data_IF_669277394522
#
_entry.id   IF_669277394522
#
_cell.length_a   1.000
_cell.length_b   1.000
_cell.length_c   1.000
_cell.angle_alpha   90.00
_cell.angle_beta   90.00
_cell.angle_gamma   90.00
#
_symmetry.space_group_name_H-M   'P 1'
#
loop_
_entity.id
_entity.type
_entity.pdbx_description
1 polymer ?
#
# COMPACT_ATOMS: atom_id res chain seq x y z
N UNK A 1 94.93 -1.62 24.30
CA UNK A 1 94.02 -2.78 23.66
C UNK A 1 93.08 -1.70 23.56
N UNK A 2 92.05 -1.20 22.43
CA UNK A 2 90.79 -1.39 22.05
C UNK A 2 89.55 -0.47 23.36
N UNK A 3 89.33 0.38 23.24
CA UNK A 3 88.44 1.39 23.68
C UNK A 3 87.06 1.86 22.72
N UNK A 4 86.20 0.93 23.00
CA UNK A 4 84.75 0.99 22.00
C UNK A 4 84.46 2.33 22.16
N UNK A 5 83.78 2.82 21.04
CA UNK A 5 82.92 3.97 20.96
C UNK A 5 82.03 3.63 19.40
N UNK A 6 80.51 3.26 19.54
CA UNK A 6 79.34 3.77 19.61
C UNK A 6 79.41 4.73 19.16
N UNK A 7 78.61 5.21 18.06
CA UNK A 7 77.76 5.98 16.84
C UNK A 7 77.29 6.12 15.83
N UNK A 8 76.76 4.99 15.13
CA UNK A 8 75.59 5.40 13.75
C UNK A 8 74.18 4.96 13.54
N UNK A 9 74.40 3.92 14.46
CA UNK A 9 72.81 3.13 14.81
C UNK A 9 72.02 3.17 15.33
N UNK A 10 72.19 4.12 16.37
CA UNK A 10 71.26 4.82 17.28
C UNK A 10 70.45 6.03 16.70
N UNK A 11 71.37 6.73 16.04
CA UNK A 11 70.52 7.80 15.27
C UNK A 11 69.86 7.88 14.11
N UNK A 12 69.87 6.50 13.60
CA UNK A 12 69.38 5.58 12.39
C UNK A 12 67.94 5.81 13.30
N UNK A 13 67.83 5.12 13.67
CA UNK A 13 66.39 4.32 14.58
C UNK A 13 65.68 5.49 15.06
N UNK A 14 66.45 6.92 15.54
CA UNK A 14 65.96 7.82 15.83
C UNK A 14 64.93 8.40 15.24
N UNK A 15 65.39 8.88 13.75
CA UNK A 15 65.36 9.99 13.05
C UNK A 15 64.03 9.07 12.06
N UNK A 16 64.25 7.44 12.23
CA UNK A 16 62.90 6.96 11.44
C UNK A 16 61.39 6.97 12.59
N UNK A 17 61.78 6.81 13.25
CA UNK A 17 60.58 6.39 14.72
C UNK A 17 59.80 7.94 14.58
N UNK A 18 61.13 9.32 14.57
CA UNK A 18 60.40 10.41 14.44
C UNK A 18 59.08 11.04 13.51
N UNK A 19 60.18 10.68 12.05
CA UNK A 19 59.54 10.53 11.08
C UNK A 19 58.32 9.84 10.81
N UNK A 20 57.83 8.86 11.42
CA UNK A 20 56.97 7.84 11.82
C UNK A 20 55.79 8.64 12.46
N UNK A 21 56.33 9.09 13.67
CA UNK A 21 55.15 9.74 14.55
C UNK A 21 54.48 10.78 14.32
N UNK A 22 55.74 12.24 13.24
CA UNK A 22 55.39 13.06 12.54
C UNK A 22 54.10 12.64 11.42
N UNK A 23 54.28 11.73 10.65
CA UNK A 23 53.65 11.73 9.79
C UNK A 23 52.07 10.88 10.24
N UNK A 24 51.87 10.01 11.73
CA UNK A 24 50.72 9.73 12.21
C UNK A 24 50.02 10.79 12.99
N UNK A 25 50.55 11.66 13.40
CA UNK A 25 50.20 12.65 13.84
C UNK A 25 49.59 14.04 12.75
N UNK A 26 50.32 14.23 11.80
CA UNK A 26 50.07 14.71 10.50
C UNK A 26 48.41 14.13 10.03
N UNK A 27 48.32 12.96 10.09
CA UNK A 27 47.55 12.12 9.47
C UNK A 27 45.87 12.43 10.47
N UNK A 28 46.36 12.36 11.45
CA UNK A 28 45.24 12.74 12.75
C UNK A 28 44.66 13.68 12.88
N UNK A 29 45.45 14.68 12.41
CA UNK A 29 45.68 16.26 12.86
C UNK A 29 44.49 16.46 11.40
N UNK A 30 45.13 16.19 10.09
CA UNK A 30 44.29 16.21 8.91
C UNK A 30 43.15 15.23 8.96
N UNK A 31 43.22 14.56 9.39
CA UNK A 31 41.66 13.55 9.35
C UNK A 31 40.59 14.61 10.28
N UNK A 32 41.38 15.31 11.54
CA UNK A 32 40.16 15.81 12.58
C UNK A 32 39.71 16.97 12.05
N UNK A 33 40.57 17.92 11.08
CA UNK A 33 40.71 19.27 10.76
C UNK A 33 39.59 18.87 9.37
N UNK A 34 39.53 17.71 8.23
CA UNK A 34 38.37 17.74 7.65
C UNK A 34 37.09 16.91 7.67
N UNK A 35 37.05 16.41 9.20
CA UNK A 35 36.05 16.15 10.14
C UNK A 35 35.27 17.54 10.63
N UNK A 36 36.10 18.12 10.99
CA UNK A 36 35.94 19.70 11.33
C UNK A 36 35.07 20.58 10.27
N UNK A 37 35.65 20.58 8.92
CA UNK A 37 35.23 20.89 7.90
C UNK A 37 33.93 20.61 7.27
N UNK A 38 33.96 19.17 7.48
CA UNK A 38 32.59 18.40 6.88
C UNK A 38 31.55 19.06 8.36
N UNK A 39 31.30 19.27 9.59
CA UNK A 39 30.57 19.13 10.24
C UNK A 39 30.43 20.88 10.25
N UNK A 40 30.99 21.94 9.71
CA UNK A 40 30.29 23.20 9.48
C UNK A 40 29.79 23.53 8.52
N UNK A 41 30.09 22.49 7.03
CA UNK A 41 28.76 22.56 6.05
C UNK A 41 27.81 21.92 6.15
N UNK A 42 27.31 20.85 7.07
CA UNK A 42 26.22 20.31 7.20
C UNK A 42 24.99 21.65 7.37
N UNK A 43 23.82 21.50 6.15
CA UNK A 43 22.97 22.99 6.20
C UNK A 43 22.11 22.90 8.14
N UNK A 44 22.09 23.50 8.59
CA UNK A 44 21.40 24.19 10.05
C UNK A 44 19.65 24.13 9.54
N UNK A 45 19.47 22.68 10.28
CA UNK A 45 18.20 22.21 10.45
C UNK A 45 17.72 23.20 11.49
N UNK A 46 16.95 24.20 11.11
CA UNK A 46 15.87 25.39 11.30
C UNK A 46 14.38 24.36 11.92
N UNK A 47 14.31 24.05 12.73
CA UNK A 47 12.78 23.75 13.45
C UNK A 47 12.47 25.15 13.23
N UNK A 48 11.51 25.08 12.30
CA UNK A 48 9.74 25.82 12.17
C UNK A 48 9.61 25.92 13.61
N UNK A 49 9.19 26.74 14.29
CA UNK A 49 7.87 26.67 15.57
C UNK A 49 6.49 26.38 14.90
N UNK A 50 6.00 25.62 15.41
CA UNK A 50 4.66 25.29 14.74
C UNK A 50 4.05 26.34 15.00
N UNK A 51 3.19 26.99 14.00
CA UNK A 51 2.35 28.29 14.05
C UNK A 51 1.09 27.63 13.53
N UNK A 52 0.09 28.06 14.69
CA UNK A 52 -1.42 27.34 14.78
C UNK A 52 -2.11 27.79 13.65
N UNK A 53 -2.90 27.44 12.94
CA UNK A 53 -3.56 27.63 11.97
C UNK A 53 -4.85 28.87 12.61
N UNK A 54 -4.46 29.93 11.93
CA UNK A 54 -6.06 31.00 12.09
C UNK A 54 -7.42 30.86 11.99
N UNK A 55 -8.38 31.12 12.96
CA UNK A 55 -9.71 30.50 13.37
C UNK A 55 -10.88 30.50 11.70
N UNK A 56 -10.43 30.57 10.60
CA UNK A 56 -11.08 31.08 9.51
C UNK A 56 -10.77 30.15 8.73
N UNK A 57 -11.26 28.99 8.78
CA UNK A 57 -10.54 27.93 7.18
C UNK A 57 -11.81 27.10 7.52
N UNK A 58 -13.29 27.23 7.15
CA UNK A 58 -14.12 25.58 6.43
C UNK A 58 -13.44 25.25 5.70
N UNK A 59 -12.35 25.11 5.67
CA UNK A 59 -11.30 23.97 4.34
C UNK A 59 -10.40 22.93 4.97
N UNK A 60 -11.10 21.72 5.22
CA UNK A 60 -10.90 20.34 5.49
C UNK A 60 -9.03 20.28 4.70
N UNK A 61 -8.43 20.57 4.47
CA UNK A 61 -7.61 19.90 3.78
C UNK A 61 -7.19 18.55 4.30
N UNK A 62 -7.69 17.94 3.72
CA UNK A 62 -6.63 16.30 3.73
C UNK A 62 -5.71 16.43 2.72
N UNK A 63 -4.41 15.75 3.22
CA UNK A 63 -3.50 16.66 2.13
C UNK A 63 -3.05 14.95 0.99
N UNK A 64 -4.22 14.64 0.43
CA UNK A 64 -4.70 14.20 -0.69
C UNK A 64 -4.36 14.85 -1.92
N UNK A 65 -3.66 14.89 -2.89
CA UNK A 65 -3.30 15.36 -3.93
C UNK A 65 -4.49 15.64 -4.65
N UNK A 66 -5.32 16.92 -5.43
CA UNK A 66 -6.40 17.11 -6.20
C UNK A 66 -5.64 16.95 -7.74
N UNK A 67 -6.15 15.59 -8.36
CA UNK A 67 -5.87 15.78 -9.66
C UNK A 67 -6.40 16.75 -10.70
N UNK A 68 -5.87 17.42 -11.29
CA UNK A 68 -6.57 18.79 -12.14
C UNK A 68 -7.34 17.84 -13.07
N UNK A 69 -7.15 16.79 -14.10
CA UNK A 69 -7.19 16.34 -15.04
C UNK A 69 -9.04 15.14 -14.94
N UNK A 70 -9.00 15.38 -13.01
CA UNK A 70 -10.06 14.43 -12.55
C UNK A 70 -11.54 15.88 -13.03
N UNK A 71 -11.13 16.95 -12.89
CA UNK A 71 -12.48 18.02 -12.73
C UNK A 71 -13.31 17.96 -13.69
N UNK A 72 -14.38 17.80 -13.25
CA UNK A 72 -15.65 17.78 -14.63
C UNK A 72 -15.84 16.55 -14.77
N UNK A 73 -15.13 15.24 -14.29
CA UNK A 73 -15.57 14.03 -14.49
C UNK A 73 -16.25 13.90 -13.24
N UNK A 74 -15.64 13.93 -12.28
CA UNK A 74 -15.74 13.69 -10.69
C UNK A 74 -17.02 14.03 -10.22
N UNK A 75 -17.83 14.01 -9.34
CA UNK A 75 -18.70 14.89 -8.50
C UNK A 75 -17.28 15.34 -7.15
N UNK A 76 -16.86 16.41 -7.20
CA UNK A 76 -16.05 17.10 -6.67
C UNK A 76 -16.86 17.25 -5.10
N UNK A 77 -18.36 17.14 -4.83
CA UNK A 77 -18.86 17.81 -3.74
C UNK A 77 -19.06 15.94 -2.96
N UNK A 78 -19.20 15.04 -3.66
CA UNK A 78 -19.35 13.21 -2.82
C UNK A 78 -18.18 13.21 -2.73
N UNK A 79 -17.01 13.46 -3.62
CA UNK A 79 -15.79 13.20 -3.00
C UNK A 79 -15.12 13.79 -1.66
N UNK A 80 -15.53 15.20 -1.92
CA UNK A 80 -15.27 15.87 -0.39
C UNK A 80 -15.88 15.24 0.54
N UNK A 81 -16.83 15.35 0.33
CA UNK A 81 -17.76 14.62 1.44
C UNK A 81 -17.09 12.90 2.10
N UNK A 82 -16.88 12.37 1.62
CA UNK A 82 -16.22 11.38 1.52
C UNK A 82 -14.82 11.18 2.29
N UNK A 83 -14.40 12.22 2.08
CA UNK A 83 -13.10 12.33 2.47
C UNK A 83 -13.39 12.96 4.15
N UNK A 84 -14.21 13.98 4.44
CA UNK A 84 -14.54 14.77 5.80
C UNK A 84 -15.32 13.15 6.42
N UNK A 85 -16.09 12.74 6.17
CA UNK A 85 -17.02 11.78 6.56
C UNK A 85 -16.40 10.71 7.38
N UNK A 86 -15.23 10.67 7.61
CA UNK A 86 -14.38 9.58 7.96
C UNK A 86 -12.99 10.06 8.94
N UNK A 87 -12.67 11.12 9.00
CA UNK A 87 -12.09 11.98 9.10
C UNK A 87 -11.61 11.42 11.05
N UNK A 88 -12.95 11.16 11.61
CA UNK A 88 -12.91 10.83 13.34
C UNK A 88 -12.99 9.49 13.34
N UNK A 89 -12.83 8.61 12.41
CA UNK A 89 -12.04 7.05 12.70
C UNK A 89 -10.29 6.86 12.98
N UNK A 90 -10.86 5.91 13.77
CA UNK A 90 -9.18 5.61 14.30
C UNK A 90 -8.22 5.56 12.98
N UNK A 91 -6.62 5.92 13.07
CA UNK A 91 -5.60 5.64 12.06
C UNK A 91 -4.59 5.15 12.28
N UNK A 92 -4.94 4.79 13.58
CA UNK A 92 -3.69 3.61 14.28
C UNK A 92 -3.97 2.26 14.19
N UNK A 93 -5.16 1.90 13.75
CA UNK A 93 -5.53 0.67 13.73
C UNK A 93 -6.19 0.49 12.19
N UNK A 94 -6.44 -0.58 11.38
CA UNK A 94 -7.10 -1.20 10.60
C UNK A 94 -8.15 -2.46 10.70
N UNK A 95 -9.04 -2.41 9.66
CA UNK A 95 -10.12 -3.52 9.07
C UNK A 95 -9.55 -4.20 8.26
N UNK A 96 -9.46 -6.03 8.16
CA UNK A 96 -9.51 -6.72 7.28
C UNK A 96 -10.78 -7.14 6.74
N UNK A 97 -11.05 -7.20 5.37
CA UNK A 97 -12.53 -7.34 4.75
C UNK A 97 -11.72 -8.24 3.81
N UNK A 98 -12.58 -9.64 4.11
CA UNK A 98 -12.29 -10.73 3.38
C UNK A 98 -13.51 -10.94 2.88
N UNK A 99 -13.56 -11.48 1.50
CA UNK A 99 -14.57 -11.60 0.20
C UNK A 99 -14.51 -13.33 0.10
N UNK A 100 -15.75 -13.63 0.41
CA UNK A 100 -15.68 -14.81 -0.04
C UNK A 100 -17.03 -15.50 -0.57
N UNK A 101 -17.32 -16.46 -1.49
CA UNK A 101 -18.16 -17.77 -1.77
C UNK A 101 -18.22 -18.60 -2.55
N UNK A 102 -18.94 -19.67 -1.40
CA UNK A 102 -18.66 -21.39 -1.94
C UNK A 102 -16.88 -21.92 -1.64
N UNK A 103 -16.56 -21.55 -0.71
CA UNK A 103 -15.18 -21.72 -0.68
C UNK A 103 -14.49 -21.79 1.35
N UNK A 104 -15.52 -22.33 2.15
CA UNK A 104 -15.20 -22.38 3.36
C UNK A 104 -14.09 -23.00 3.92
N UNK A 105 -13.61 -23.57 3.24
CA UNK A 105 -11.72 -24.23 3.04
C UNK A 105 -10.59 -23.54 3.42
N UNK A 106 -11.29 -22.61 2.18
CA UNK A 106 -10.12 -21.45 2.16
C UNK A 106 -10.22 -20.07 2.91
N UNK A 107 -11.70 -19.59 3.25
CA UNK A 107 -11.55 -18.79 3.98
C UNK A 107 -11.48 -19.35 5.65
N UNK A 108 -11.78 -20.77 5.84
CA UNK A 108 -10.99 -21.02 7.35
C UNK A 108 -9.38 -20.83 7.59
N UNK A 109 -9.23 -21.44 6.25
CA UNK A 109 -7.51 -21.26 6.61
C UNK A 109 -6.76 -20.33 6.31
N UNK A 110 -7.12 -18.94 5.96
CA UNK A 110 -7.32 -17.83 5.79
C UNK A 110 -7.27 -17.10 7.33
N UNK A 111 -8.63 -17.36 8.09
CA UNK A 111 -8.76 -16.75 9.74
C UNK A 111 -7.89 -17.52 10.51
N UNK A 112 -7.43 -18.55 10.29
CA UNK A 112 -7.07 -19.48 11.27
C UNK A 112 -5.55 -19.12 11.37
N UNK A 113 -5.04 -18.60 10.15
CA UNK A 113 -3.72 -18.00 10.33
C UNK A 113 -3.77 -16.56 10.70
N UNK A 114 -5.01 -15.47 10.09
CA UNK A 114 -4.64 -14.38 10.08
C UNK A 114 -5.22 -14.01 12.32
N UNK A 115 -5.62 -14.78 12.71
CA UNK A 115 -6.32 -15.34 14.02
C UNK A 115 -5.26 -15.60 15.08
N UNK A 116 -4.36 -16.63 14.70
CA UNK A 116 -3.47 -17.69 15.25
C UNK A 116 -2.57 -16.88 15.85
N UNK A 117 -2.25 -15.78 15.93
CA UNK A 117 -1.09 -14.90 16.25
C UNK A 117 -1.83 -13.35 16.58
N UNK A 118 -1.62 -12.69 17.40
CA UNK A 118 -2.18 -11.23 18.25
C UNK A 118 -1.35 -10.15 17.01
N UNK A 119 -2.26 -9.70 16.06
CA UNK A 119 -1.92 -8.34 15.66
C UNK A 119 -2.15 -6.57 16.02
N UNK A 120 -1.34 -6.24 17.00
CA UNK A 120 -1.80 -5.07 17.55
C UNK A 120 -2.30 -4.03 16.89
N UNK A 121 -2.46 -3.94 15.32
CA UNK A 121 -2.67 -3.02 15.05
C UNK A 121 -4.02 -3.68 14.18
N UNK A 122 -4.74 -4.94 13.85
CA UNK A 122 -5.68 -5.27 13.45
C UNK A 122 -6.85 -5.01 14.80
N UNK A 123 -8.20 -4.11 14.01
CA UNK A 123 -9.18 -3.71 15.00
C UNK A 123 -10.08 -4.58 14.77
N UNK A 124 -10.72 -5.62 13.97
CA UNK A 124 -11.42 -6.17 13.64
C UNK A 124 -10.83 -7.02 12.09
N UNK A 125 -12.15 -8.31 11.55
CA UNK A 125 -12.26 -8.67 10.42
C UNK A 125 -13.73 -8.67 10.23
N UNK A 126 -13.86 -8.91 9.35
CA UNK A 126 -15.48 -8.19 8.35
C UNK A 126 -15.05 -9.77 7.13
N UNK A 127 -16.09 -10.35 6.85
CA UNK A 127 -16.15 -11.33 6.21
C UNK A 127 -17.36 -11.02 5.14
N UNK A 128 -17.19 -10.41 4.56
CA UNK A 128 -18.18 -10.24 3.29
C UNK A 128 -18.90 -11.79 3.06
N UNK A 129 -19.92 -12.14 3.01
CA UNK A 129 -20.61 -13.39 2.99
C UNK A 129 -21.43 -13.20 1.62
N UNK A 130 -20.79 -13.76 -0.12
CA UNK A 130 -21.67 -13.64 -0.93
C UNK A 130 -22.83 -14.59 -1.54
N UNK A 131 -22.92 -15.27 -0.54
CA UNK A 131 -23.74 -16.52 -0.11
C UNK A 131 -24.92 -16.36 -0.21
N UNK A 132 -25.77 -15.79 -0.63
CA UNK A 132 -27.21 -14.97 -0.48
C UNK A 132 -28.19 -15.86 -0.38
N UNK A 133 -28.07 -17.31 -0.98
CA UNK A 133 -28.45 -18.47 -0.33
C UNK A 133 -28.45 -18.88 0.68
N UNK A 134 -27.19 -18.84 1.84
CA UNK A 134 -27.44 -19.82 2.47
C UNK A 134 -26.80 -19.34 4.16
N UNK A 135 -27.26 -19.66 4.72
CA UNK A 135 -26.77 -18.47 6.43
C UNK A 135 -25.26 -18.11 6.27
N UNK A 136 -24.95 -17.30 6.83
CA UNK A 136 -23.83 -16.90 7.09
C UNK A 136 -23.71 -17.55 8.68
N UNK A 137 -22.37 -17.88 8.85
CA UNK A 137 -21.79 -18.49 9.93
C UNK A 137 -22.25 -17.09 11.04
N UNK A 138 -22.25 -17.34 12.39
CA UNK A 138 -22.52 -16.21 13.46
C UNK A 138 -21.12 -15.58 13.67
N UNK A 139 -21.46 -14.16 14.10
CA UNK A 139 -20.46 -13.71 14.73
C UNK A 139 -19.43 -14.23 15.66
N UNK A 140 -18.22 -14.07 15.79
CA UNK A 140 -17.78 -14.08 17.60
C UNK A 140 -16.65 -13.16 17.23
N UNK A 141 -16.04 -13.34 18.76
CA UNK A 141 -14.55 -12.91 18.83
C UNK A 141 -13.49 -13.57 18.95
N UNK A 142 -11.93 -13.12 18.60
CA UNK A 142 -11.44 -14.60 18.80
C UNK A 142 -10.23 -14.31 19.54
N UNK A 143 -9.51 -15.24 20.27
CA UNK A 143 -8.53 -15.70 21.22
C UNK A 143 -8.23 -14.88 21.57
N UNK A 144 -7.69 -13.61 20.69
CA UNK A 144 -6.71 -12.40 20.66
C UNK A 144 -7.95 -11.19 21.05
N UNK A 145 -8.72 -11.28 20.61
CA UNK A 145 -9.82 -9.90 21.04
C UNK A 145 -10.62 -9.30 20.18
N UNK A 146 -9.84 -10.28 18.92
CA UNK A 146 -10.73 -9.17 17.70
C UNK A 146 -12.20 -10.30 17.09
N UNK A 147 -12.76 -9.08 17.02
CA UNK A 147 -14.15 -9.25 16.57
C UNK A 147 -13.93 -9.86 14.75
N UNK A 148 -14.89 -10.71 14.65
CA UNK A 148 -14.76 -11.69 13.07
C UNK A 148 -16.28 -11.44 13.49
N UNK A 149 -16.94 -10.62 12.12
CA UNK A 149 -18.27 -9.73 11.53
C UNK A 149 -18.53 -10.80 9.75
N UNK A 150 -19.76 -11.53 10.49
CA UNK A 150 -20.18 -11.77 8.92
C UNK A 150 -21.22 -10.85 8.27
N UNK A 151 -20.51 -9.89 6.74
CA UNK A 151 -21.69 -9.31 6.46
C UNK A 151 -22.23 -9.76 5.30
N UNK A 152 -23.36 -10.26 5.66
CA UNK A 152 -24.17 -10.90 4.53
C UNK A 152 -24.43 -9.75 3.04
N UNK A 153 -24.13 -10.59 1.66
CA UNK A 153 -23.94 -9.26 0.87
C UNK A 153 -25.42 -9.08 0.35
N UNK A 154 -26.11 -8.50 -0.29
CA UNK A 154 -27.74 -8.30 -0.62
C UNK A 154 -27.64 -8.65 -1.86
N UNK A 155 -26.06 -9.48 -2.75
CA UNK A 155 -26.44 -10.06 -3.87
C UNK A 155 -25.06 -10.71 -3.70
N UNK A 156 -24.90 -11.42 -4.84
CA UNK A 156 -23.36 -12.20 -5.10
C UNK A 156 -22.76 -11.07 -6.35
N UNK A 157 -22.04 -10.24 -5.48
CA UNK A 157 -21.11 -9.41 -6.48
C UNK A 157 -20.01 -9.10 -5.63
N UNK A 158 -19.05 -9.15 -7.20
CA UNK A 158 -17.21 -8.45 -6.56
C UNK A 158 -17.36 -7.04 -6.06
N UNK A 159 -18.47 -6.37 -6.48
CA UNK A 159 -18.58 -4.81 -5.79
C UNK A 159 -18.57 -4.80 -3.67
N UNK A 160 -19.01 -6.12 -3.56
CA UNK A 160 -19.68 -5.99 -2.47
C UNK A 160 -18.32 -6.00 -0.89
N UNK A 161 -17.19 -6.32 -1.50
CA UNK A 161 -15.94 -6.14 -0.99
C UNK A 161 -15.27 -5.03 -0.84
N UNK A 162 -15.92 -3.77 -2.01
CA UNK A 162 -15.14 -2.64 -1.60
C UNK A 162 -16.39 -1.61 -1.36
N UNK A 163 -17.55 -2.20 -0.48
CA UNK A 163 -18.20 -1.81 -0.06
C UNK A 163 -18.09 -0.76 1.67
N UNK A 164 -18.72 0.69 1.36
CA UNK A 164 -17.83 1.24 2.89
C UNK A 164 -18.80 0.92 4.16
N UNK A 165 -18.91 0.01 4.75
CA UNK A 165 -19.44 0.04 5.83
C UNK A 165 -19.64 0.50 6.80
N UNK A 166 -20.93 1.11 7.43
CA UNK A 166 -21.18 2.33 8.18
C UNK A 166 -20.72 1.82 9.68
N UNK A 167 -20.45 0.25 9.96
CA UNK A 167 -20.22 -0.14 11.07
C UNK A 167 -18.28 -0.34 11.34
N UNK A 168 -17.67 0.22 10.22
CA UNK A 168 -16.16 0.27 10.10
C UNK A 168 -15.91 1.27 11.16
N UNK A 169 -14.61 0.97 11.70
CA UNK A 169 -14.02 2.15 13.04
C UNK A 169 -12.58 2.62 12.32
N UNK A 170 -12.08 2.22 11.32
CA UNK A 170 -10.74 2.12 10.96
C UNK A 170 -10.74 3.32 9.89
N UNK A 171 -9.64 3.95 9.89
CA UNK A 171 -9.47 4.56 8.00
C UNK A 171 -9.15 3.77 7.35
N UNK A 172 -8.25 3.15 7.62
CA UNK A 172 -7.40 1.98 6.62
C UNK A 172 -8.60 0.90 6.91
N UNK A 173 -8.42 0.23 5.50
CA UNK A 173 -8.95 -1.17 5.27
C UNK A 173 -8.32 -2.19 4.63
N UNK A 174 -7.87 -3.25 4.78
CA UNK A 174 -7.29 -4.04 4.15
C UNK A 174 -8.07 -4.80 3.31
N UNK A 175 -8.08 -5.00 1.89
CA UNK A 175 -9.08 -5.54 1.19
C UNK A 175 -8.46 -7.06 1.19
N UNK A 176 -9.09 -8.05 1.24
CA UNK A 176 -8.66 -9.23 0.83
C UNK A 176 -8.81 -10.44 0.04
N UNK A 177 -9.00 -11.09 -0.52
CA UNK A 177 -9.67 -12.49 -0.87
C UNK A 177 -9.60 -13.43 -0.12
N UNK A 178 -10.42 -14.50 0.04
CA UNK A 178 -10.31 -15.73 0.71
C UNK A 178 -9.51 -16.62 0.72
N UNK A 179 -8.23 -16.49 0.10
CA UNK A 179 -7.09 -17.29 -0.58
C UNK A 179 -5.87 -16.57 -0.65
N UNK A 180 -5.72 -15.15 -0.10
CA UNK A 180 -4.94 -14.07 -0.14
C UNK A 180 -4.52 -13.50 1.11
N UNK A 181 -3.01 -13.91 1.99
CA UNK A 181 -3.41 -13.05 2.92
C UNK A 181 -1.41 -12.38 3.21
N UNK A 182 -1.76 -11.66 4.05
CA UNK A 182 0.18 -11.59 4.32
C UNK A 182 0.73 -12.49 5.54
N UNK A 183 1.66 -12.60 6.25
CA UNK A 183 1.75 -13.01 7.23
C UNK A 183 1.95 -11.96 8.34
N UNK A 184 1.26 -12.71 9.64
CA UNK A 184 0.24 -11.94 10.67
C UNK A 184 1.60 -10.84 10.92
N UNK A 185 2.80 -11.50 11.19
CA UNK A 185 3.87 -11.05 11.30
C UNK A 185 4.24 -9.44 11.03
N UNK A 186 4.44 -9.29 9.52
CA UNK A 186 4.54 -8.44 8.25
C UNK A 186 3.06 -7.03 8.45
N UNK A 187 1.95 -7.73 8.86
CA UNK A 187 0.50 -6.90 8.61
C UNK A 187 0.72 -5.28 9.70
N UNK A 188 1.78 -5.87 10.09
CA UNK A 188 2.09 -3.99 11.00
C UNK A 188 2.87 -3.33 10.71
N UNK A 189 4.16 -4.01 10.03
CA UNK A 189 5.05 -2.71 8.94
C UNK A 189 4.16 -2.67 7.77
N UNK A 190 3.29 -3.53 7.15
CA UNK A 190 2.63 -3.29 5.93
C UNK A 190 1.71 -1.83 6.15
N UNK A 191 0.67 -1.86 7.21
CA UNK A 191 0.01 -1.19 7.80
C UNK A 191 0.59 -0.01 7.89
N UNK A 192 2.05 -0.13 9.22
CA UNK A 192 1.95 1.53 9.21
C UNK A 192 3.14 2.36 8.04
N UNK A 193 3.54 1.29 7.14
CA UNK A 193 4.16 2.01 5.76
C UNK A 193 2.84 2.52 5.07
N UNK A 194 1.76 1.95 5.19
CA UNK A 194 0.62 2.83 4.47
C UNK A 194 0.18 4.04 5.26
N UNK A 195 0.01 4.01 6.46
CA UNK A 195 -0.17 4.98 7.25
C UNK A 195 0.53 6.34 6.99
N UNK A 196 1.75 5.92 7.18
CA UNK A 196 2.64 7.09 7.05
C UNK A 196 3.22 8.02 5.74
N UNK A 197 3.18 6.67 4.88
CA UNK A 197 3.80 7.60 4.03
C UNK A 197 2.34 7.38 2.34
N UNK A 198 1.78 6.33 2.70
CA UNK A 198 1.18 6.25 1.04
C UNK A 198 -0.97 6.11 1.45
N UNK A 199 -1.03 6.78 2.71
CA UNK A 199 -2.58 6.73 2.86
C UNK A 199 -3.58 7.10 1.95
N UNK A 200 -2.99 8.56 0.81
CA UNK A 200 -3.58 8.90 -0.97
C UNK A 200 -2.85 7.56 -2.23
N UNK A 201 -3.09 6.43 -1.51
CA UNK A 201 -2.75 5.49 -2.49
C UNK A 201 -3.23 4.02 -2.34
N UNK A 202 -3.32 3.54 -3.54
CA UNK A 202 -3.56 1.68 -2.95
C UNK A 202 -2.18 1.26 -2.57
N UNK A 203 -1.54 0.58 -1.54
CA UNK A 203 -0.89 -0.23 -1.25
C UNK A 203 -1.24 -1.86 -1.05
N UNK A 204 -0.20 -2.76 -1.79
CA UNK A 204 -0.49 -4.27 -1.73
C UNK A 204 0.31 -4.96 -2.11
N UNK A 205 0.29 -6.19 -2.34
CA UNK A 205 0.57 -7.25 -2.63
C UNK A 205 1.15 -7.49 -4.19
N UNK A 206 0.22 -7.63 -5.08
CA UNK A 206 0.01 -8.33 -6.23
C UNK A 206 -0.03 -6.85 -7.31
N UNK A 207 0.94 -6.94 -7.49
CA UNK A 207 1.07 -5.57 -9.20
C UNK A 207 0.82 -6.39 -10.42
N UNK A 208 0.52 -5.05 -11.16
CA UNK A 208 -0.48 -5.61 -12.23
C UNK A 208 -0.03 -4.28 -13.33
N UNK A 209 -0.04 -4.19 -14.40
CA UNK A 209 0.80 -3.22 -15.62
C UNK A 209 -0.65 -3.24 -16.61
N UNK A 210 -1.04 -2.13 -17.12
CA UNK A 210 -0.76 -1.41 -18.24
C UNK A 210 -0.43 -1.82 -19.49
N UNK A 211 -0.80 -2.13 -20.76
CA UNK A 211 0.44 -2.17 -21.85
C UNK A 211 -0.92 -1.33 -22.98
N UNK A 212 0.08 -1.08 -23.86
CA UNK A 212 -0.62 -1.12 -25.13
C UNK A 212 -0.24 -1.75 -26.33
N UNK A 213 -1.12 -2.46 -26.97
CA UNK A 213 -1.09 -3.25 -28.59
C UNK A 213 -0.52 -1.98 -29.61
N UNK A 214 -0.28 -2.79 -30.90
CA UNK A 214 0.34 -2.16 -31.81
C UNK A 214 -1.31 -1.23 -32.49
N UNK A 215 -2.46 -1.95 -32.03
CA UNK A 215 -3.40 -1.13 -32.56
C UNK A 215 -4.13 -0.11 -31.80
N UNK A 216 -2.99 -0.21 -30.29
CA UNK A 216 -2.94 1.41 -29.50
C UNK A 216 -4.61 1.27 -28.35
N UNK A 217 -4.72 -0.08 -28.37
CA UNK A 217 -5.76 -0.62 -27.45
C UNK A 217 -5.01 -0.66 -25.94
N UNK A 218 -5.70 -0.69 -24.82
CA UNK A 218 -4.87 -1.02 -23.72
C UNK A 218 -5.07 -2.51 -23.29
N UNK A 219 -4.09 -3.09 -22.98
CA UNK A 219 -3.95 -4.45 -22.18
C UNK A 219 -3.82 -4.42 -21.02
N UNK A 220 -4.35 -5.24 -20.42
CA UNK A 220 -3.89 -5.78 -18.99
C UNK A 220 -2.65 -6.86 -19.38
N UNK A 221 -2.00 -6.38 -18.37
CA UNK A 221 -1.21 -7.09 -18.08
C UNK A 221 -0.55 -7.66 -16.49
N UNK A 222 0.15 -8.73 -16.38
CA UNK A 222 0.68 -8.91 -15.29
C UNK A 222 1.88 -8.01 -15.11
N UNK A 223 2.75 -7.28 -14.27
CA UNK A 223 3.84 -6.67 -14.09
C UNK A 223 5.18 -7.35 -14.25
N UNK A 224 5.39 -8.62 -13.88
CA UNK A 224 6.24 -9.37 -13.91
C UNK A 224 6.72 -8.99 -15.15
N UNK A 225 7.68 -8.91 -15.89
CA UNK A 225 9.07 -8.97 -17.25
C UNK A 225 8.74 -7.34 -17.12
N UNK A 226 8.18 -6.15 -16.40
CA UNK A 226 7.93 -5.22 -16.84
C UNK A 226 8.71 -4.51 -15.77
N UNK A 227 9.55 -3.11 -15.80
CA UNK A 227 10.01 -2.08 -15.17
C UNK A 227 9.00 -1.36 -14.45
N UNK A 228 7.72 -1.60 -14.35
CA UNK A 228 7.16 -0.63 -13.73
C UNK A 228 5.70 -1.93 -13.76
N UNK A 229 4.61 -0.85 -13.17
CA UNK A 229 3.48 -1.31 -12.35
C UNK A 229 2.52 -0.24 -12.23
N UNK A 230 0.87 -0.20 -12.60
CA UNK A 230 -0.07 0.63 -12.47
C UNK A 230 -1.05 0.31 -12.11
N UNK A 231 -1.34 -0.68 -11.54
CA UNK A 231 -2.04 -1.20 -10.78
C UNK A 231 -1.85 -2.32 -9.53
N UNK A 232 -2.25 -2.31 -8.16
CA UNK A 232 -2.28 -3.33 -7.22
C UNK A 232 -3.66 -3.92 -6.92
N UNK A 233 -3.84 -5.44 -7.39
CA UNK A 233 -4.81 -6.24 -7.05
C UNK A 233 -5.28 -6.11 -5.25
N UNK A 234 -6.90 -5.80 -5.34
CA UNK A 234 -7.56 -6.19 -3.96
C UNK A 234 -7.90 -7.49 -3.51
N UNK A 235 -7.33 -8.36 -3.91
CA UNK A 235 -7.25 -9.45 -3.36
C UNK A 235 -6.22 -9.35 -2.25
N UNK A 236 -5.59 -8.07 -2.36
CA UNK A 236 -4.35 -8.09 -0.71
C UNK A 236 -3.90 -6.44 -1.10
N UNK A 237 -4.84 -5.80 -0.47
CA UNK A 237 -4.40 -4.57 -0.75
C UNK A 237 -4.69 -3.30 0.56
N UNK A 238 -4.51 -2.35 1.21
CA UNK A 238 -4.60 -1.41 1.80
C UNK A 238 -5.18 -0.55 1.33
N UNK A 239 -6.28 -0.02 1.66
CA UNK A 239 -6.95 1.64 0.51
C UNK A 239 -7.50 2.28 1.74
N UNK A 240 -7.62 3.77 1.71
CA UNK A 240 -8.68 4.38 2.74
C UNK A 240 -10.10 4.51 2.55
N UNK A 241 -10.90 4.38 3.54
CA UNK A 241 -12.18 4.08 3.63
C UNK A 241 -13.21 4.94 2.65
N UNK A 242 -12.29 6.81 2.74
CA UNK A 242 -12.99 7.70 1.69
C UNK A 242 -13.25 6.87 0.02
N UNK A 243 -11.94 6.30 -0.37
CA UNK A 243 -12.22 5.59 -1.75
C UNK A 243 -13.50 4.72 -1.78
N UNK A 244 -13.36 4.11 -0.62
CA UNK A 244 -14.63 2.82 -0.48
C UNK A 244 -16.28 3.38 -1.17
N UNK A 245 -16.06 4.36 0.17
CA UNK A 245 -17.31 5.35 -0.02
C UNK A 245 -17.57 6.08 -1.38
N UNK A 246 -16.63 6.87 -1.57
CA UNK A 246 -16.92 7.59 -3.02
C UNK A 246 -17.31 6.09 -4.05
N UNK A 247 -16.59 5.00 -4.30
CA UNK A 247 -16.34 3.53 -4.99
C UNK A 247 -17.83 3.81 -4.96
N UNK A 248 -18.89 3.77 -3.07
CA UNK A 248 -19.87 3.43 -3.26
C UNK A 248 -21.16 3.96 -3.15
N UNK A 249 -20.96 5.86 -3.47
CA UNK A 249 -21.54 6.57 -3.88
C UNK A 249 -22.31 6.40 -4.84
N UNK A 250 -23.30 7.76 -4.87
CA UNK A 250 -24.72 7.87 -5.94
C UNK A 250 -24.18 8.46 -6.98
N UNK A 251 -22.24 9.11 -7.66
CA UNK A 251 -21.91 9.45 -8.38
C UNK A 251 -22.62 8.52 -9.60
N UNK A 252 -22.64 9.33 -10.96
CA UNK A 252 -23.25 8.51 -11.83
C UNK A 252 -22.09 7.53 -12.12
N UNK A 253 -20.73 8.24 -12.44
CA UNK A 253 -19.94 7.41 -13.28
C UNK A 253 -19.40 6.08 -12.28
N UNK A 254 -19.95 6.39 -10.90
CA UNK A 254 -19.44 5.22 -9.72
C UNK A 254 -20.48 4.35 -10.28
N UNK A 255 -21.48 4.91 -10.88
CA UNK A 255 -22.54 3.50 -10.47
C UNK A 255 -22.54 2.86 -12.26
N UNK A 256 -22.33 3.37 -12.96
CA UNK A 256 -22.34 2.59 -13.89
C UNK A 256 -20.83 2.01 -14.27
N UNK A 257 -19.99 2.36 -13.49
CA UNK A 257 -18.76 1.31 -13.17
C UNK A 257 -19.03 -0.08 -12.56
N UNK A 258 -19.74 0.13 -11.26
CA UNK A 258 -20.26 -0.93 -11.00
C UNK A 258 -21.16 -1.88 -11.29
N UNK A 259 -21.76 -1.22 -12.44
CA UNK A 259 -22.98 -2.00 -13.16
C UNK A 259 -22.23 -2.98 -14.16
N UNK A 260 -21.38 -2.02 -14.71
CA UNK A 260 -20.57 -2.77 -15.79
C UNK A 260 -19.36 -4.18 -15.15
N UNK A 261 -19.45 -4.32 -13.96
CA UNK A 261 -18.65 -4.78 -13.23
C UNK A 261 -20.03 -6.12 -12.67
N UNK A 262 -20.81 -6.06 -12.23
CA UNK A 262 -21.58 -6.74 -12.10
C UNK A 262 -21.87 -7.57 -13.06
N UNK A 263 -22.04 -7.15 -14.63
CA UNK A 263 -22.23 -7.61 -15.82
C UNK A 263 -21.16 -8.16 -16.48
N UNK A 264 -19.99 -8.34 -16.32
CA UNK A 264 -18.53 -8.63 -16.47
C UNK A 264 -18.45 -9.99 -15.59
N UNK A 265 -18.66 -9.58 -13.63
CA UNK A 265 -18.50 -10.43 -12.80
C UNK A 265 -16.93 -10.27 -12.86
N UNK A 266 -16.48 -8.95 -13.35
CA UNK A 266 -14.75 -9.15 -13.00
C UNK A 266 -14.26 -7.98 -12.42
N UNK A 267 -13.09 -7.33 -12.53
CA UNK A 267 -12.34 -5.90 -12.74
C UNK A 267 -12.67 -5.15 -11.91
N UNK A 268 -13.10 -5.41 -10.23
CA UNK A 268 -13.49 -4.68 -9.24
C UNK A 268 -12.36 -3.84 -8.81
N UNK A 269 -10.79 -4.58 -8.52
CA UNK A 269 -9.76 -4.41 -8.56
C UNK A 269 -9.29 -3.29 -9.36
N UNK A 270 -9.22 -3.37 -10.98
CA UNK A 270 -9.03 -2.64 -11.95
C UNK A 270 -9.51 -0.95 -11.84
N UNK A 271 -11.30 -1.26 -11.59
CA UNK A 271 -12.24 0.02 -11.30
C UNK A 271 -11.52 1.02 -10.21
N UNK A 272 -10.81 0.44 -8.96
CA UNK A 272 -10.61 0.71 -7.68
C UNK A 272 -9.16 1.56 -7.89
N UNK A 273 -8.63 1.03 -8.83
CA UNK A 273 -7.30 1.48 -9.18
C UNK A 273 -7.29 3.04 -10.25
N UNK A 274 -7.96 2.97 -11.11
CA UNK A 274 -8.51 3.76 -11.76
C UNK A 274 -8.62 4.66 -11.49
N UNK A 275 -10.16 4.66 -10.23
CA UNK A 275 -11.13 5.41 -9.04
C UNK A 275 -9.44 6.23 -8.37
N UNK A 276 -9.03 5.79 -7.78
CA UNK A 276 -8.05 5.91 -6.93
C UNK A 276 -6.48 6.98 -7.42
N UNK A 277 -6.23 6.78 -8.91
CA UNK A 277 -5.20 7.26 -9.68
C UNK A 277 -6.22 8.03 -10.52
N UNK A 278 -7.17 8.09 -10.40
CA UNK A 278 -8.06 9.86 -11.29
C UNK A 278 -8.10 10.64 -9.86
N UNK A 279 -8.64 10.52 -9.00
CA UNK A 279 -8.81 11.47 -8.19
C UNK A 279 -7.42 11.75 -7.19
N UNK A 280 -6.59 11.14 -7.02
CA UNK A 280 -5.09 11.53 -6.71
C UNK A 280 -4.13 11.86 -7.43
N UNK A 281 -3.85 11.52 -9.03
CA UNK A 281 -3.06 11.49 -9.75
C UNK A 281 -1.82 10.62 -9.22
N UNK A 282 -2.03 10.18 -8.31
CA UNK A 282 -0.92 9.02 -7.51
C UNK A 282 -0.75 7.09 -8.49
N UNK A 283 0.32 7.07 -8.50
CA UNK A 283 0.80 5.34 -9.20
C UNK A 283 0.35 4.95 -7.34
N UNK A 284 -0.43 3.42 -7.54
CA UNK A 284 -0.54 2.68 -6.89
C UNK A 284 1.51 2.12 -6.14
N UNK A 285 1.02 1.21 -4.70
CA UNK A 285 2.27 1.22 -4.25
C UNK A 285 2.55 -0.70 -4.20
N UNK A 286 3.31 -0.89 -4.45
CA UNK A 286 3.92 -2.62 -4.17
C UNK A 286 4.67 -2.78 -2.75
N UNK A 287 4.17 -3.06 -1.43
CA UNK A 287 4.48 -3.42 -0.43
C UNK A 287 4.31 -4.80 -0.10
N UNK A 288 5.69 -5.59 0.53
CA UNK A 288 5.45 -6.91 0.89
C UNK A 288 6.29 -6.94 1.65
N UNK A 289 6.03 -8.15 3.15
CA UNK A 289 6.67 -8.23 4.49
C UNK A 289 8.25 -9.10 3.85
N UNK A 290 8.23 -9.59 5.27
CA UNK A 290 9.65 -10.23 5.21
C UNK A 290 10.15 -12.19 4.51
N UNK A 291 8.21 -12.37 4.58
CA UNK A 291 7.69 -13.00 3.96
C UNK A 291 6.98 -12.87 2.46
N UNK A 292 7.17 -13.64 1.86
CA UNK A 292 6.15 -13.27 0.39
C UNK A 292 4.44 -13.85 0.92
N UNK A 293 3.66 -12.89 0.27
CA UNK A 293 2.40 -12.67 0.43
C UNK A 293 1.59 -14.03 0.00
N UNK A 294 0.91 -14.63 0.36
CA UNK A 294 0.09 -16.00 -0.36
C UNK A 294 -1.17 -15.69 -1.34
N UNK A 295 -0.89 -16.49 -1.72
CA UNK A 295 -1.95 -16.23 -2.83
C UNK A 295 -2.37 -17.70 -3.24
N UNK A 296 -3.15 -18.32 -2.63
CA UNK A 296 -3.41 -19.83 -2.87
C UNK A 296 -3.66 -20.26 -4.21
N UNK A 297 -5.08 -19.39 -4.61
CA UNK A 297 -5.34 -19.67 -6.32
C UNK A 297 -6.36 -21.00 -6.46
N UNK A 298 -7.56 -20.61 -5.62
CA UNK A 298 -8.35 -22.27 -5.97
C UNK A 298 -8.24 -22.73 -6.92
N UNK A 299 -8.10 -23.99 -6.99
CA UNK A 299 -8.32 -24.69 -8.39
C UNK A 299 -9.17 -24.50 -9.97
N UNK A 300 -10.72 -23.96 -9.00
CA UNK A 300 -11.53 -23.32 -9.10
C UNK A 300 -12.16 -22.28 -9.25
N UNK A 301 -11.40 -21.57 -8.89
CA UNK A 301 -11.19 -19.64 -8.94
C UNK A 301 -11.83 -19.27 -9.89
N UNK A 302 -12.34 -18.04 -10.05
CA UNK A 302 -12.50 -16.96 -11.27
C UNK A 302 -11.88 -16.69 -12.07
N UNK A 303 -10.39 -16.76 -11.88
CA UNK A 303 -8.94 -16.25 -12.19
C UNK A 303 -8.61 -17.29 -13.66
N UNK A 304 -9.52 -18.65 -13.31
CA UNK A 304 -8.60 -19.72 -13.96
C UNK A 304 -9.88 -20.09 -15.28
N UNK A 305 -11.37 -19.62 -15.08
CA UNK A 305 -12.39 -19.09 -16.33
C UNK A 305 -11.18 -19.27 -18.01
N UNK A 306 -11.78 -19.72 -18.86
CA UNK A 306 -11.77 -19.12 -20.21
C UNK A 306 -11.87 -17.33 -20.36
N UNK A 307 -11.51 -16.85 -20.71
CA UNK A 307 -11.61 -15.68 -20.92
C UNK A 307 -11.44 -14.67 -20.03
N UNK A 308 -11.23 -15.05 -18.75
CA UNK A 308 -11.04 -14.38 -17.82
C UNK A 308 -9.86 -12.94 -17.79
N UNK A 309 -8.49 -13.14 -18.24
CA UNK A 309 -8.11 -12.13 -19.14
C UNK A 309 -8.60 -11.30 -20.01
N UNK A 310 -9.38 -11.90 -21.27
CA UNK A 310 -9.83 -11.19 -22.04
C UNK A 310 -10.64 -9.80 -21.58
N UNK A 311 -11.59 -10.64 -20.85
CA UNK A 311 -12.58 -9.42 -19.73
C UNK A 311 -11.78 -8.48 -19.45
N UNK A 312 -10.72 -8.53 -18.63
CA UNK A 312 -9.54 -8.46 -18.05
C UNK A 312 -9.31 -6.78 -18.81
N UNK A 313 -9.04 -7.32 -20.21
CA UNK A 313 -8.51 -6.55 -21.35
C UNK A 313 -9.47 -5.54 -21.76
N UNK A 314 -10.70 -5.87 -21.72
CA UNK A 314 -12.00 -5.07 -22.22
C UNK A 314 -12.13 -4.06 -20.77
N UNK A 315 -12.05 -4.33 -20.06
CA UNK A 315 -12.56 -3.61 -18.78
C UNK A 315 -11.56 -2.60 -18.69
N UNK A 316 -9.85 -2.25 -18.58
CA UNK A 316 -9.13 -1.31 -19.41
C UNK A 316 -9.64 -0.26 -20.62
N UNK A 317 -10.08 -1.05 -21.12
CA UNK A 317 -10.78 0.35 -22.71
C UNK A 317 -11.74 0.91 -22.33
N UNK A 318 -12.95 -0.06 -21.59
CA UNK A 318 -14.35 0.57 -20.89
C UNK A 318 -14.09 1.70 -19.96
N UNK A 319 -13.31 1.34 -19.00
CA UNK A 319 -12.93 2.45 -17.78
C UNK A 319 -12.53 3.74 -18.66
N UNK A 320 -11.36 3.48 -19.35
CA UNK A 320 -10.40 4.55 -20.27
C UNK A 320 -11.54 5.24 -21.18
N UNK A 321 -12.64 4.69 -21.93
CA UNK A 321 -13.27 5.27 -22.53
C UNK A 321 -14.66 5.74 -21.66
N UNK A 322 -15.58 5.70 -20.31
CA UNK A 322 -15.84 5.90 -19.19
C UNK A 322 -15.35 7.11 -18.93
N UNK A 323 -14.39 6.97 -18.48
CA UNK A 323 -13.50 8.52 -18.05
C UNK A 323 -13.24 9.28 -18.87
N UNK A 324 -12.93 8.87 -19.98
CA UNK A 324 -12.27 9.53 -21.49
C UNK A 324 -11.04 9.82 -21.40
N UNK A 325 -10.30 9.27 -20.47
CA UNK A 325 -8.50 9.17 -20.80
C UNK A 325 -8.52 8.00 -19.70
N UNK A 326 -6.88 7.39 -19.83
CA UNK A 326 -6.38 6.00 -18.91
C UNK A 326 -5.69 7.68 -17.49
N UNK A 327 -6.61 7.25 -16.63
CA UNK A 327 -6.24 7.77 -15.49
C UNK A 327 -4.79 7.16 -14.39
N UNK A 328 -4.35 5.70 -15.01
CA UNK A 328 -3.19 4.79 -14.40
C UNK A 328 -1.91 5.31 -14.44
N UNK A 329 -1.08 5.45 -13.18
CA UNK A 329 0.30 6.28 -13.22
C UNK A 329 0.89 4.72 -13.23
N UNK A 330 2.30 4.86 -13.53
CA UNK A 330 3.23 4.04 -13.28
C UNK A 330 3.75 4.08 -12.31
N UNK A 331 4.49 3.25 -11.22
CA UNK A 331 5.13 3.00 -10.56
C UNK A 331 6.08 1.85 -10.73
N UNK A 332 7.76 2.24 -10.66
CA UNK A 332 8.82 1.98 -10.88
C UNK A 332 9.70 1.29 -9.49
N UNK A 333 9.24 1.43 -8.31
CA UNK A 333 9.52 0.88 -7.01
C UNK A 333 8.51 -0.38 -6.55
N UNK A 334 9.59 -0.48 -5.37
CA UNK A 334 8.29 -1.27 -4.23
C UNK A 334 9.01 -1.66 -3.11
N UNK A 335 8.24 -1.69 -1.38
CA UNK A 335 8.54 -1.36 -0.80
C UNK A 335 9.26 -3.24 -0.07
N UNK A 336 10.11 -3.45 0.26
CA UNK A 336 10.28 -4.42 1.10
C UNK A 336 10.51 -4.85 2.85
N UNK A 337 9.95 -5.48 3.69
CA UNK A 337 10.39 -5.19 5.09
C UNK A 337 12.10 -5.59 4.57
N UNK A 338 12.67 -5.17 5.26
CA UNK A 338 14.28 -5.36 5.85
C UNK A 338 14.30 -6.52 7.00
N UNK A 339 15.61 -7.35 7.13
CA UNK A 339 15.33 -8.27 7.80
C UNK A 339 15.92 -7.30 9.32
N UNK A 340 15.55 -7.04 10.30
CA UNK A 340 16.24 -6.95 12.08
C UNK A 340 17.50 -7.43 11.44
N UNK A 341 18.85 -7.37 11.74
CA UNK A 341 19.73 -8.31 11.93
C UNK A 341 20.05 -8.26 13.68
#
# INVERSE_FOLDING_TARGET
MKGATFSSSLMWFSRKTAAFTAAAVFCVIFSLVMLHQYSESLPQITWRPYAAPSPNAWGVDLETPACAEARGIVSEDIWAESRRKYQHLRDDKFTLVISTFKRPDSLNATLSLVLGEEIPTLHEVVVVWNEVNTTAPDDFISDHNVRVRFRVSPRNSLNMKLWADPEFRTQAILLSDDDCHYEPDDMGFIFNYWREEAKDRIVGAFPRAVTIDEEGQYKYSFARGWDRYSMILTGLAFAHISYLDYYSSDDPLMTDIRDLIDEKFNCEDIALNYMVSMLTCNSPLQVVGLKHPINAGGKHGISTKKGHIGKRHSCVNDFSNMIGYNPLRNSTHYIHRGRQK
#
